data_IF_786293763158
#
_entry.id   IF_786293763158
#
_cell.length_a   1.000
_cell.length_b   1.000
_cell.length_c   1.000
_cell.angle_alpha   90.00
_cell.angle_beta   90.00
_cell.angle_gamma   90.00
#
_symmetry.space_group_name_H-M   'P 1'
#
loop_
_entity.id
_entity.type
_entity.pdbx_description
1 polymer ?
#
# COMPACT_ATOMS: atom_id res chain seq x y z
N UNK A 1 -5.92 5.14 10.51
CA UNK A 1 -4.76 5.91 9.10
C UNK A 1 -4.00 6.74 10.47
N UNK A 2 -2.67 6.68 10.80
CA UNK A 2 -1.75 7.11 10.93
C UNK A 2 -2.21 8.53 11.03
N UNK A 3 -1.61 10.18 11.84
CA UNK A 3 -2.28 11.73 11.18
C UNK A 3 -0.87 12.10 11.65
N UNK A 4 -0.12 11.39 9.74
CA UNK A 4 0.86 12.06 9.94
C UNK A 4 0.77 14.14 9.06
N UNK A 5 0.73 14.69 9.39
CA UNK A 5 0.67 15.96 8.75
C UNK A 5 1.19 15.96 7.52
N UNK A 6 0.81 16.41 6.40
CA UNK A 6 1.51 16.27 5.12
C UNK A 6 2.80 15.42 4.69
N UNK A 7 2.67 14.11 5.30
CA UNK A 7 3.16 12.93 5.00
C UNK A 7 2.60 11.79 4.22
N UNK A 8 2.67 10.90 3.34
CA UNK A 8 2.74 9.99 3.48
C UNK A 8 3.06 8.62 4.50
N UNK A 9 2.10 7.84 4.96
CA UNK A 9 2.57 6.69 5.40
C UNK A 9 2.41 5.28 4.83
N UNK A 10 3.23 4.46 4.62
CA UNK A 10 3.29 3.85 3.92
C UNK A 10 3.88 2.30 4.75
N UNK A 11 3.85 1.06 4.12
CA UNK A 11 4.13 0.15 4.64
C UNK A 11 4.48 -0.59 6.05
N UNK A 12 3.44 -0.27 6.52
CA UNK A 12 3.16 -0.29 8.14
C UNK A 12 2.78 -2.17 8.64
N UNK A 13 3.51 -1.89 9.95
CA UNK A 13 3.46 -3.39 10.20
C UNK A 13 3.30 -3.39 12.24
N UNK A 14 2.20 -4.20 12.64
CA UNK A 14 2.38 -4.41 13.78
C UNK A 14 3.12 -4.80 14.59
N UNK A 15 3.33 -4.31 16.03
CA UNK A 15 3.88 -5.01 17.36
C UNK A 15 3.15 -6.33 17.38
N UNK A 16 3.92 -7.16 18.39
CA UNK A 16 3.08 -9.00 18.60
C UNK A 16 2.30 -7.86 20.03
N UNK A 17 2.33 -7.43 20.46
CA UNK A 17 1.60 -6.95 21.27
C UNK A 17 -0.01 -6.30 20.92
N UNK A 18 0.72 -5.92 19.76
CA UNK A 18 -0.41 -4.14 18.97
C UNK A 18 -0.11 -3.39 19.76
N UNK A 19 0.16 -3.07 20.57
CA UNK A 19 0.41 -1.91 21.20
C UNK A 19 1.20 -0.62 20.41
N UNK A 20 1.47 -1.45 19.12
CA UNK A 20 2.07 -0.18 18.36
C UNK A 20 2.18 -0.69 17.17
N UNK A 21 2.23 0.61 16.04
CA UNK A 21 2.52 0.27 14.51
C UNK A 21 3.81 0.97 13.82
N UNK A 22 4.80 0.08 13.60
CA UNK A 22 5.94 0.46 12.60
C UNK A 22 5.26 0.85 11.34
N UNK A 23 5.88 2.33 10.71
CA UNK A 23 5.58 2.66 9.08
C UNK A 23 6.81 3.82 8.90
N UNK A 24 6.96 3.79 7.40
CA UNK A 24 7.60 4.52 6.57
C UNK A 24 6.77 5.59 6.26
N UNK A 25 7.59 7.01 6.12
CA UNK A 25 6.91 7.93 5.41
C UNK A 25 7.20 8.05 4.07
N UNK A 26 6.76 8.90 3.23
CA UNK A 26 7.63 8.86 1.97
C UNK A 26 8.82 9.22 1.54
N UNK A 27 9.64 9.60 2.46
CA UNK A 27 11.07 9.78 2.22
C UNK A 27 12.30 8.55 2.94
N UNK A 28 10.97 7.50 3.92
CA UNK A 28 11.74 5.82 3.94
C UNK A 28 12.53 6.24 5.34
N UNK A 29 11.69 7.44 6.17
CA UNK A 29 12.06 7.71 7.83
C UNK A 29 11.00 6.75 8.22
N UNK A 30 11.73 6.10 9.44
CA UNK A 30 10.76 5.03 10.05
C UNK A 30 10.12 5.78 11.34
N UNK A 31 8.72 5.19 11.29
CA UNK A 31 8.08 5.86 12.40
C UNK A 31 7.31 5.02 13.16
N UNK A 32 6.92 5.22 14.61
CA UNK A 32 6.35 4.24 15.52
C UNK A 32 5.15 4.89 16.03
N UNK A 33 3.86 4.53 15.58
CA UNK A 33 2.85 5.17 16.47
C UNK A 33 2.62 4.02 17.68
N UNK A 34 2.08 4.58 18.96
CA UNK A 34 1.49 4.29 19.84
C UNK A 34 -0.33 4.22 19.39
N UNK A 35 -1.03 3.29 19.58
CA UNK A 35 -2.16 2.75 19.53
C UNK A 35 -3.12 3.45 19.89
N UNK A 36 -3.21 3.31 21.90
CA UNK A 36 -4.00 3.73 22.67
C UNK A 36 -4.14 5.51 22.15
N UNK A 37 -2.93 6.10 22.24
CA UNK A 37 -2.73 7.76 22.55
C UNK A 37 -2.90 8.33 20.97
N UNK A 38 -2.26 7.52 20.34
CA UNK A 38 -2.27 8.08 18.65
C UNK A 38 -0.44 9.06 18.69
N UNK A 39 -0.19 8.80 19.37
CA UNK A 39 1.16 9.26 20.15
C UNK A 39 2.37 9.20 18.67
N UNK A 40 2.58 9.52 18.05
CA UNK A 40 3.93 9.46 16.37
C UNK A 40 5.40 9.76 17.00
N UNK A 41 6.07 9.19 16.80
CA UNK A 41 7.04 9.35 16.87
C UNK A 41 8.48 8.95 15.65
N UNK A 42 9.08 10.17 15.41
CA UNK A 42 10.25 9.36 14.28
C UNK A 42 10.43 8.65 15.51
N UNK A 43 11.24 7.65 14.63
CA UNK A 43 12.54 6.69 15.26
C UNK A 43 13.47 6.18 14.75
N UNK A 44 13.49 6.73 13.10
CA UNK A 44 14.89 6.43 12.20
C UNK A 44 14.79 7.45 11.22
N UNK A 45 15.90 8.20 10.94
CA UNK A 45 16.16 8.70 9.55
C UNK A 45 15.81 8.06 8.77
N UNK A 46 15.70 9.11 7.48
CA UNK A 46 15.36 9.06 5.95
C UNK A 46 15.93 7.74 5.55
N UNK A 47 16.09 6.29 5.25
CA UNK A 47 16.75 5.73 4.31
C UNK A 47 16.38 5.55 3.05
N UNK A 48 17.06 5.74 1.87
CA UNK A 48 16.47 5.78 0.11
C UNK A 48 15.61 3.90 0.27
N UNK A 49 14.52 4.17 0.02
CA UNK A 49 13.30 3.19 -0.37
C UNK A 49 13.66 1.89 0.40
N UNK A 50 13.16 1.77 1.42
CA UNK A 50 13.90 0.76 2.36
C UNK A 50 12.39 -0.25 2.68
N UNK A 51 12.91 -1.23 3.13
CA UNK A 51 11.91 -2.57 2.78
C UNK A 51 10.83 -2.07 4.21
N UNK A 52 9.60 -2.85 4.04
CA UNK A 52 8.52 -3.19 5.02
C UNK A 52 9.15 -3.39 6.34
N UNK A 53 8.87 -2.49 7.43
CA UNK A 53 9.23 -2.89 9.07
C UNK A 53 9.35 -4.40 9.45
N UNK A 54 9.77 -4.62 10.26
CA UNK A 54 9.46 -6.06 10.95
C UNK A 54 9.68 -5.73 12.51
N UNK A 55 8.84 -6.37 13.24
CA UNK A 55 9.14 -6.67 14.64
C UNK A 55 9.57 -7.18 15.12
N UNK A 56 10.62 -7.65 16.11
CA UNK A 56 11.65 -8.64 17.12
C UNK A 56 10.23 -8.91 18.03
N UNK A 57 10.04 -10.26 18.63
CA UNK A 57 8.79 -10.38 19.21
C UNK A 57 8.94 -9.66 20.83
N UNK A 58 9.66 -9.06 21.57
CA UNK A 58 9.64 -8.12 22.44
C UNK A 58 9.49 -6.74 22.19
N UNK A 59 8.88 -6.49 20.89
CA UNK A 59 9.05 -5.34 20.45
C UNK A 59 9.74 -3.91 20.95
N UNK A 60 11.25 -4.55 20.99
CA UNK A 60 12.71 -3.63 20.99
C UNK A 60 13.15 -3.28 20.50
N UNK A 61 13.30 -4.26 18.92
CA UNK A 61 14.06 -4.25 18.06
C UNK A 61 12.75 -3.94 16.72
N UNK A 62 13.40 -3.20 15.63
CA UNK A 62 12.32 -3.18 14.01
C UNK A 62 13.78 -3.50 13.23
N UNK A 63 13.22 -4.54 12.73
CA UNK A 63 14.37 -4.75 11.37
C UNK A 63 13.80 -4.50 9.83
N UNK A 64 14.83 -4.03 8.91
CA UNK A 64 14.22 -3.48 7.79
C UNK A 64 14.84 -4.21 6.49
N UNK A 65 14.81 -4.14 5.57
CA UNK A 65 15.94 -3.51 4.20
C UNK A 65 16.18 -2.41 4.16
N UNK A 66 17.93 -2.11 4.28
CA UNK A 66 18.10 -0.64 4.05
C UNK A 66 19.64 -0.66 3.07
N UNK A 67 19.34 0.07 1.65
CA UNK A 67 20.63 0.44 1.40
C UNK A 67 21.78 0.59 1.98
N UNK A 68 23.22 0.13 1.88
CA UNK A 68 24.32 0.69 2.22
C UNK A 68 25.05 1.04 0.82
N UNK A 69 25.10 2.35 1.16
CA UNK A 69 25.68 2.70 -0.51
C UNK A 69 26.88 2.64 -0.48
N UNK A 70 28.01 2.32 -1.62
CA UNK A 70 29.30 2.37 -1.69
C UNK A 70 30.08 3.71 -1.50
N UNK A 71 29.10 4.78 -2.19
CA UNK A 71 30.11 5.79 -1.93
C UNK A 71 28.55 7.03 -1.95
N UNK A 72 28.92 8.42 -1.62
CA UNK A 72 28.40 9.24 -1.60
C UNK A 72 27.34 9.96 -2.58
N UNK A 73 28.31 9.29 -3.97
CA UNK A 73 27.67 10.65 -5.29
C UNK A 73 27.43 9.25 -5.76
N UNK A 74 27.00 7.83 -5.23
CA UNK A 74 25.86 6.75 -6.13
C UNK A 74 24.86 5.87 -5.47
N UNK A 75 23.81 6.00 -5.86
CA UNK A 75 23.07 5.13 -5.19
C UNK A 75 23.28 3.64 -5.46
N UNK A 76 24.31 3.19 -5.72
CA UNK A 76 24.80 1.53 -5.67
C UNK A 76 25.19 1.36 -4.52
N UNK A 77 24.86 0.20 -4.08
CA UNK A 77 25.35 -0.33 -2.78
C UNK A 77 24.61 -1.93 -2.64
N UNK A 78 24.95 -2.31 -1.15
CA UNK A 78 24.56 -3.78 -1.03
C UNK A 78 22.97 -3.24 0.30
N UNK A 79 21.77 -3.77 -0.27
CA UNK A 79 20.69 -3.61 0.51
C UNK A 79 21.16 -4.71 1.97
N UNK A 80 21.45 -4.10 3.02
CA UNK A 80 21.59 -4.82 4.28
C UNK A 80 19.90 -5.10 5.19
N UNK A 81 20.56 -5.57 6.64
CA UNK A 81 19.74 -5.62 7.39
C UNK A 81 19.83 -4.51 8.27
N UNK A 82 19.32 -3.40 8.01
CA UNK A 82 19.07 -2.50 9.23
C UNK A 82 18.07 -2.85 10.68
N UNK A 83 19.11 -3.07 11.92
CA UNK A 83 18.17 -3.07 12.85
C UNK A 83 17.84 -1.78 13.92
N UNK A 84 17.10 -1.83 14.48
CA UNK A 84 16.55 -0.47 14.71
C UNK A 84 16.52 -0.05 16.43
N UNK A 85 17.06 -0.23 17.64
CA UNK A 85 15.94 -0.02 18.39
C UNK A 85 14.77 1.19 18.75
N UNK A 86 13.99 0.53 19.68
CA UNK A 86 12.63 1.22 19.66
C UNK A 86 12.79 2.23 20.97
N UNK A 87 14.01 2.24 21.71
CA UNK A 87 14.29 3.01 22.83
C UNK A 87 15.11 3.62 22.70
N UNK A 88 16.18 4.14 22.22
CA UNK A 88 16.89 5.28 21.56
C UNK A 88 16.99 5.69 20.15
N UNK A 89 16.61 4.45 19.31
CA UNK A 89 16.40 5.11 17.21
C UNK A 89 18.23 4.59 17.20
N UNK A 90 18.81 3.76 17.68
CA UNK A 90 19.91 3.62 17.19
C UNK A 90 19.84 2.81 16.10
N UNK A 91 20.59 2.78 15.20
CA UNK A 91 20.60 1.91 13.78
C UNK A 91 22.17 1.31 13.62
N UNK A 92 21.72 -0.16 13.42
CA UNK A 92 22.62 -1.04 13.35
C UNK A 92 23.19 -1.80 12.08
N UNK A 93 23.40 -1.95 11.18
CA UNK A 93 23.34 -3.12 9.97
C UNK A 93 24.18 -4.65 10.24
N UNK A 94 23.94 -5.17 9.70
CA UNK A 94 23.70 -6.63 9.39
C UNK A 94 23.57 -6.72 8.26
N UNK A 95 24.93 -8.14 8.23
CA UNK A 95 25.52 -8.44 6.32
C UNK A 95 24.59 -9.74 6.33
N UNK A 96 23.64 -9.69 5.90
CA UNK A 96 22.49 -11.16 5.42
C UNK A 96 23.42 -12.42 5.27
N UNK A 97 24.42 -12.31 3.91
CA UNK A 97 25.46 -12.77 3.86
C UNK A 97 26.75 -12.67 3.67
N UNK A 98 28.01 -12.73 3.31
CA UNK A 98 29.44 -11.98 3.11
C UNK A 98 29.16 -11.73 1.98
N UNK A 99 29.55 -10.34 1.53
CA UNK A 99 29.04 -9.61 0.14
C UNK A 99 28.01 -10.06 -0.86
N UNK A 100 26.86 -9.97 0.23
CA UNK A 100 25.59 -10.41 -0.46
C UNK A 100 24.90 -9.01 -0.37
N UNK A 101 23.82 -8.55 -0.90
CA UNK A 101 22.45 -8.09 -0.82
C UNK A 101 21.24 -8.83 -0.12
N UNK A 102 20.46 -8.29 -0.10
CA UNK A 102 19.02 -8.26 0.11
C UNK A 102 18.97 -8.07 -1.53
N UNK A 103 17.94 -9.05 -1.80
CA UNK A 103 17.36 -8.55 -3.61
C UNK A 103 16.76 -7.56 -3.64
N UNK A 104 15.01 -7.62 -3.37
CA UNK A 104 14.33 -6.64 -3.51
C UNK A 104 14.25 -6.17 -1.98
N UNK A 105 14.29 -4.46 -1.89
CA UNK A 105 13.79 -4.20 -0.32
C UNK A 105 12.97 -4.37 -0.01
N UNK A 106 11.67 -4.13 -0.90
CA UNK A 106 9.98 -4.27 -0.64
C UNK A 106 9.39 -5.47 0.37
N UNK A 107 9.33 -6.67 -0.33
CA UNK A 107 8.98 -7.49 0.51
C UNK A 107 9.77 -8.95 0.74
N UNK A 108 11.23 -8.59 0.42
CA UNK A 108 11.77 -9.86 0.85
C UNK A 108 12.46 -10.11 2.08
N UNK A 109 12.17 -9.64 2.78
CA UNK A 109 12.88 -9.47 4.35
C UNK A 109 13.40 -8.30 4.66
N UNK A 110 14.03 -8.60 5.65
CA UNK A 110 14.24 -9.55 6.87
C UNK A 110 12.72 -9.47 7.24
N UNK A 111 12.30 -10.71 7.97
CA UNK A 111 11.17 -11.21 8.48
C UNK A 111 11.35 -11.85 10.03
N UNK A 112 11.26 -11.57 10.60
CA UNK A 112 10.94 -11.58 12.20
C UNK A 112 10.05 -13.20 12.38
N UNK A 113 10.40 -14.23 12.69
CA UNK A 113 9.53 -15.68 12.95
C UNK A 113 8.38 -14.87 14.62
N UNK A 114 7.57 -15.22 14.58
CA UNK A 114 6.49 -15.15 15.72
C UNK A 114 7.12 -15.05 16.86
N UNK A 115 8.25 -16.46 17.06
CA UNK A 115 8.51 -16.39 18.62
C UNK A 115 9.74 -15.50 18.68
N UNK A 116 10.64 -14.64 17.96
CA UNK A 116 11.18 -14.38 18.15
C UNK A 116 13.10 -14.79 17.87
N UNK A 117 12.99 -15.78 17.62
CA UNK A 117 14.23 -16.55 18.04
C UNK A 117 15.16 -17.08 16.12
N UNK A 118 14.19 -16.18 15.14
CA UNK A 118 14.50 -16.52 13.95
C UNK A 118 14.19 -15.35 12.86
N UNK A 119 14.95 -15.27 11.84
CA UNK A 119 14.86 -14.26 10.85
C UNK A 119 14.91 -15.12 9.31
N UNK A 120 13.35 -14.67 8.50
CA UNK A 120 13.89 -15.29 7.06
C UNK A 120 13.91 -14.22 6.42
N UNK A 121 14.53 -14.23 5.16
CA UNK A 121 15.21 -13.28 4.33
C UNK A 121 15.76 -13.80 2.86
N UNK A 122 15.27 -13.23 1.57
CA UNK A 122 15.97 -13.80 0.54
C UNK A 122 16.98 -12.82 -0.23
N UNK A 123 18.06 -13.80 -0.48
CA UNK A 123 19.31 -13.39 -1.03
C UNK A 123 19.45 -14.14 -2.38
N UNK A 124 19.79 -13.73 -3.69
CA UNK A 124 20.46 -14.40 -4.78
C UNK A 124 18.99 -15.56 -5.11
N UNK A 125 17.59 -14.57 -4.94
CA UNK A 125 16.38 -15.27 -5.45
C UNK A 125 16.18 -16.79 -4.73
N UNK A 126 16.37 -17.17 -3.22
CA UNK A 126 16.25 -17.65 -2.83
C UNK A 126 16.19 -17.51 -1.07
N UNK A 127 15.17 -18.67 -0.35
CA UNK A 127 15.26 -18.46 0.65
C UNK A 127 16.38 -18.88 2.01
N UNK A 128 16.43 -17.84 2.82
CA UNK A 128 17.73 -18.13 3.98
C UNK A 128 16.89 -17.95 5.21
N UNK A 129 16.87 -18.44 6.25
CA UNK A 129 16.75 -18.62 7.73
C UNK A 129 18.08 -18.53 8.50
N UNK A 130 18.28 -17.88 9.55
CA UNK A 130 19.28 -17.37 10.85
C UNK A 130 18.65 -17.33 11.57
N UNK A 131 19.05 -18.15 12.85
CA UNK A 131 18.57 -17.85 14.59
C UNK A 131 19.65 -16.62 14.68
N UNK A 132 18.57 -16.09 15.65
CA UNK A 132 18.59 -15.08 16.20
C UNK A 132 18.79 -14.48 17.27
N UNK A 133 19.42 -13.36 18.30
CA UNK A 133 19.38 -12.61 19.80
C UNK A 133 18.41 -11.79 19.54
N UNK A 134 17.78 -11.58 20.80
CA UNK A 134 16.69 -10.77 20.85
C UNK A 134 16.38 -9.14 20.01
N UNK A 135 18.07 -8.99 20.13
CA UNK A 135 18.13 -7.73 19.32
C UNK A 135 18.57 -7.59 17.65
N UNK A 136 18.07 -8.78 17.02
CA UNK A 136 18.29 -9.18 16.23
C UNK A 136 19.72 -9.54 15.50
N UNK A 137 20.75 -9.47 16.44
CA UNK A 137 21.78 -10.46 15.81
C UNK A 137 22.16 -11.82 15.37
N UNK A 138 22.85 -11.71 14.82
CA UNK A 138 22.74 -13.32 14.05
C UNK A 138 23.51 -14.40 14.90
N UNK A 139 23.05 -15.60 15.51
CA UNK A 139 22.90 -16.60 16.48
C UNK A 139 23.64 -17.62 15.76
N UNK A 140 24.23 -17.60 14.69
CA UNK A 140 24.83 -18.58 13.92
C UNK A 140 25.10 -18.27 12.43
N UNK A 141 25.11 -19.15 11.33
CA UNK A 141 25.07 -18.90 10.01
C UNK A 141 23.48 -19.28 9.77
N UNK A 142 23.50 -18.43 8.72
CA UNK A 142 22.24 -18.35 7.77
C UNK A 142 22.23 -19.85 6.65
N UNK A 143 21.41 -20.32 6.70
CA UNK A 143 20.49 -21.53 5.98
C UNK A 143 19.99 -21.15 5.28
N UNK A 144 20.13 -21.40 3.75
CA UNK A 144 19.25 -21.77 2.93
C UNK A 144 18.52 -22.75 2.93
N UNK A 145 16.90 -22.46 3.10
CA UNK A 145 15.77 -23.12 3.23
C UNK A 145 15.08 -23.79 2.00
N UNK A 146 15.25 -22.88 0.52
CA UNK A 146 14.75 -23.27 -0.50
C UNK A 146 16.05 -23.56 -1.61
N UNK A 147 16.19 -24.51 -2.50
CA UNK A 147 16.52 -23.86 -3.64
C UNK A 147 15.98 -23.55 -5.11
N UNK A 148 14.73 -22.84 -4.97
CA UNK A 148 13.90 -21.97 -6.30
C UNK A 148 13.54 -20.64 -5.81
N UNK A 149 12.86 -19.94 -6.81
CA UNK A 149 12.98 -18.44 -6.86
C UNK A 149 11.90 -18.91 -5.65
N UNK A 150 12.10 -17.62 -4.44
CA UNK A 150 11.24 -17.32 -3.18
C UNK A 150 11.28 -15.49 -3.42
N UNK A 151 10.53 -15.60 -3.32
CA UNK A 151 9.85 -13.78 -3.11
C UNK A 151 8.73 -13.71 -1.24
N UNK A 152 8.90 -12.71 -1.44
CA UNK A 152 7.75 -12.43 0.05
C UNK A 152 7.54 -13.32 0.80
N UNK A 153 8.38 -13.72 1.78
CA UNK A 153 8.22 -14.64 2.68
C UNK A 153 7.50 -14.50 3.81
N UNK A 154 6.53 -14.86 4.77
CA UNK A 154 5.86 -15.03 5.92
C UNK A 154 5.93 -16.22 6.47
N UNK A 155 5.59 -15.69 7.62
CA UNK A 155 5.83 -16.90 8.79
C UNK A 155 4.46 -17.67 9.17
N UNK A 156 4.26 -18.54 9.57
CA UNK A 156 3.15 -19.29 10.22
C UNK A 156 3.28 -19.21 11.85
N UNK A 157 2.28 -18.83 12.64
CA UNK A 157 2.42 -18.08 13.90
C UNK A 157 2.27 -18.89 14.83
N UNK A 158 3.11 -20.12 14.41
CA UNK A 158 3.79 -20.97 15.62
C UNK A 158 5.61 -21.02 15.07
N UNK A 159 6.01 -20.27 14.07
CA UNK A 159 7.31 -20.29 13.75
C UNK A 159 7.96 -21.47 13.39
N UNK A 160 6.84 -22.47 12.67
CA UNK A 160 7.66 -23.70 12.20
C UNK A 160 7.87 -23.81 10.65
N UNK A 161 6.91 -22.97 10.05
CA UNK A 161 6.74 -23.06 8.51
C UNK A 161 7.03 -21.30 7.81
N UNK A 162 7.16 -21.14 6.98
CA UNK A 162 7.52 -20.16 5.79
C UNK A 162 6.23 -20.30 4.72
N UNK A 163 5.36 -19.32 4.35
CA UNK A 163 4.49 -18.93 3.19
C UNK A 163 5.40 -18.16 2.06
N UNK A 164 5.46 -18.67 0.87
CA UNK A 164 6.27 -17.75 -0.10
C UNK A 164 5.72 -17.93 -1.34
N UNK A 165 6.15 -17.00 -2.24
CA UNK A 165 5.38 -16.63 -3.40
C UNK A 165 6.64 -17.41 -4.46
N UNK A 166 6.41 -18.11 -5.10
CA UNK A 166 7.19 -19.03 -6.43
C UNK A 166 6.77 -19.02 -7.66
N UNK A 167 6.75 -17.54 -8.64
CA UNK A 167 6.42 -17.57 -9.92
C UNK A 167 4.89 -17.26 -10.34
N UNK A 168 4.48 -16.74 -9.35
CA UNK A 168 3.25 -16.42 -8.94
C UNK A 168 2.07 -17.56 -7.83
N UNK A 169 2.61 -18.35 -7.81
CA UNK A 169 2.44 -19.64 -7.06
C UNK A 169 2.76 -19.32 -5.30
N UNK A 170 1.44 -19.82 -4.13
CA UNK A 170 1.65 -19.79 -2.94
C UNK A 170 2.61 -21.25 -2.61
N UNK A 171 3.68 -21.65 -1.74
CA UNK A 171 4.54 -22.12 -1.39
C UNK A 171 4.74 -22.55 0.11
N UNK A 172 5.29 -23.65 0.30
CA UNK A 172 5.42 -23.81 2.35
C UNK A 172 6.18 -24.81 2.19
N UNK A 173 7.09 -23.91 2.91
CA UNK A 173 8.38 -25.00 3.26
C UNK A 173 8.86 -24.85 4.92
N UNK A 174 9.53 -25.98 5.44
CA UNK A 174 9.80 -25.82 6.91
C UNK A 174 10.70 -24.98 6.82
N UNK A 175 10.45 -24.05 8.61
CA UNK A 175 11.75 -23.19 8.80
C UNK A 175 13.02 -24.06 8.58
N UNK A 176 12.93 -25.13 8.95
CA UNK A 176 14.35 -25.97 8.74
C UNK A 176 14.61 -26.80 7.47
N UNK A 177 13.80 -26.07 6.70
CA UNK A 177 14.46 -27.04 5.27
C UNK A 177 13.52 -27.97 4.61
N UNK A 178 13.65 -28.80 3.47
CA UNK A 178 12.80 -29.98 3.48
C UNK A 178 12.48 -29.05 1.85
N UNK A 179 11.08 -30.18 1.12
CA UNK A 179 10.93 -30.21 0.06
C UNK A 179 9.20 -29.32 0.60
N UNK A 180 9.74 -27.78 -0.30
CA UNK A 180 8.06 -27.30 -0.17
C UNK A 180 7.08 -27.44 -0.62
N UNK A 181 6.11 -27.62 -0.46
CA UNK A 181 4.29 -27.94 -0.81
C UNK A 181 3.81 -26.92 -1.42
N UNK A 182 2.87 -26.51 -2.75
CA UNK A 182 2.52 -25.75 -3.24
C UNK A 182 1.07 -25.70 -2.11
N UNK A 183 0.42 -24.45 -1.87
CA UNK A 183 -0.85 -24.30 -1.54
C UNK A 183 -1.62 -23.63 -2.52
N UNK A 184 -2.86 -24.46 -2.91
CA UNK A 184 -4.08 -24.53 -3.79
C UNK A 184 -4.78 -22.98 -3.28
N UNK A 185 -4.46 -22.34 -4.40
CA UNK A 185 -5.76 -20.77 -4.22
C UNK A 185 -6.60 -21.36 -5.29
N UNK A 186 -8.02 -21.70 -4.91
CA UNK A 186 -9.00 -21.56 -5.28
C UNK A 186 -9.70 -20.77 -5.24
N UNK A 187 -9.55 -19.18 -5.34
CA UNK A 187 -10.20 -18.00 -5.26
C UNK A 187 -11.03 -17.81 -6.69
N UNK A 188 -12.44 -18.24 -6.23
CA UNK A 188 -13.56 -17.55 -7.32
C UNK A 188 -13.88 -16.22 -6.84
N UNK A 189 -14.15 -15.38 -7.87
CA UNK A 189 -14.31 -14.17 -7.86
C UNK A 189 -16.32 -13.81 -7.99
N UNK A 190 -17.06 -13.47 -7.42
CA UNK A 190 -18.70 -13.28 -8.23
C UNK A 190 -18.40 -11.74 -7.70
N UNK A 191 -19.12 -11.34 -8.64
CA UNK A 191 -19.78 -9.96 -8.44
C UNK A 191 -20.90 -10.20 -8.16
N UNK A 192 -21.03 -9.89 -7.19
CA UNK A 192 -22.17 -10.17 -6.10
C UNK A 192 -23.32 -8.89 -6.28
N UNK A 193 -24.50 -9.06 -7.78
CA UNK A 193 -25.27 -7.52 -7.41
C UNK A 193 -26.13 -7.54 -6.58
N UNK A 194 -26.64 -6.81 -5.75
CA UNK A 194 -27.64 -6.57 -4.48
C UNK A 194 -28.59 -6.43 -5.58
N UNK A 195 -29.31 -7.03 -4.95
CA UNK A 195 -30.83 -7.16 -5.33
C UNK A 195 -31.71 -6.59 -4.89
N UNK A 196 -32.67 -5.73 -4.81
CA UNK A 196 -33.57 -4.50 -4.39
C UNK A 196 -33.01 -3.35 -4.33
N UNK A 197 -34.06 -2.06 -4.06
CA UNK A 197 -34.11 -1.08 -4.22
C UNK A 197 -33.99 -0.48 -3.51
N UNK A 198 -32.82 0.69 -2.75
CA UNK A 198 -32.28 1.21 -1.81
C UNK A 198 -32.28 2.92 -1.77
N UNK A 199 -33.03 3.68 -1.28
CA UNK A 199 -32.72 4.85 -1.05
C UNK A 199 -31.84 5.56 -0.03
N UNK A 200 -30.68 6.12 -0.60
CA UNK A 200 -30.19 6.77 0.79
C UNK A 200 -30.61 8.33 0.52
N UNK A 201 -31.05 8.90 1.80
CA UNK A 201 -31.19 10.21 2.05
C UNK A 201 -30.11 10.86 2.68
N UNK A 202 -29.30 11.72 1.72
CA UNK A 202 -28.33 12.81 2.23
C UNK A 202 -28.88 14.35 1.85
N UNK A 203 -28.32 15.01 3.13
CA UNK A 203 -28.90 16.13 3.42
C UNK A 203 -28.06 17.17 2.91
N UNK A 204 -26.93 16.58 2.09
CA UNK A 204 -25.92 17.37 1.24
C UNK A 204 -25.69 16.49 0.30
N UNK A 205 -25.96 16.86 -1.13
CA UNK A 205 -24.64 16.21 -2.09
C UNK A 205 -24.52 17.14 -2.74
N UNK A 206 -23.42 16.77 -3.38
CA UNK A 206 -22.71 16.88 -4.45
C UNK A 206 -22.35 16.08 -5.48
N UNK A 207 -22.56 16.37 -6.98
CA UNK A 207 -22.94 15.57 -8.39
C UNK A 207 -21.73 15.60 -8.95
N UNK A 208 -20.63 16.45 -8.78
CA UNK A 208 -18.96 16.53 -9.27
C UNK A 208 -19.13 17.44 -10.80
N UNK A 209 -21.09 17.83 -10.88
CA UNK A 209 -21.06 18.68 -11.88
C UNK A 209 -21.30 20.19 -11.47
N UNK A 210 -22.58 20.42 -10.95
CA UNK A 210 -22.58 21.89 -10.40
C UNK A 210 -21.24 22.32 -9.59
N UNK A 211 -21.37 23.64 -9.39
CA UNK A 211 -20.97 24.22 -8.19
C UNK A 211 -21.55 24.55 -6.99
N UNK A 212 -23.13 24.18 -6.72
CA UNK A 212 -23.41 23.99 -5.78
C UNK A 212 -24.04 22.98 -4.90
N UNK A 213 -23.96 22.55 -3.91
CA UNK A 213 -24.53 21.13 -3.31
C UNK A 213 -25.96 21.18 -2.94
N UNK A 214 -26.70 19.89 -3.75
CA UNK A 214 -28.38 19.84 -3.21
C UNK A 214 -28.50 19.52 -2.00
N UNK A 215 -29.17 19.85 -1.01
CA UNK A 215 -29.39 19.83 0.12
C UNK A 215 -31.02 18.47 -0.21
N UNK A 216 -30.91 17.98 0.86
CA UNK A 216 -31.98 16.94 1.11
C UNK A 216 -32.30 16.06 -0.56
N UNK A 217 -31.18 15.44 -0.62
CA UNK A 217 -30.84 14.90 -1.75
C UNK A 217 -31.21 13.04 -1.63
N UNK A 218 -32.42 12.54 -2.02
CA UNK A 218 -31.73 11.26 -2.02
C UNK A 218 -31.36 10.41 -3.30
N UNK A 219 -30.88 9.15 -3.43
CA UNK A 219 -29.89 8.78 -4.02
C UNK A 219 -30.63 7.17 -4.29
N UNK A 220 -31.20 6.87 -5.46
CA UNK A 220 -31.59 5.87 -5.11
C UNK A 220 -31.70 4.76 -6.10
N UNK A 221 -30.93 3.36 -5.32
CA UNK A 221 -29.92 2.58 -6.04
C UNK A 221 -31.09 1.68 -6.40
N UNK A 222 -30.91 1.28 -7.38
CA UNK A 222 -31.04 -0.06 -7.60
C UNK A 222 -30.15 -1.15 -8.06
N UNK A 223 -30.45 -2.79 -7.28
CA UNK A 223 -29.35 -3.42 -7.20
C UNK A 223 -27.66 -2.55 -7.03
N UNK A 224 -26.88 -2.42 -7.80
CA UNK A 224 -25.50 -2.24 -7.88
C UNK A 224 -25.78 -0.92 -8.56
N UNK A 225 -26.85 -0.19 -9.11
CA UNK A 225 -26.88 1.36 -9.90
C UNK A 225 -27.60 2.41 -8.93
N UNK A 226 -26.77 3.32 -9.31
CA UNK A 226 -27.81 4.56 -9.20
C UNK A 226 -28.56 5.15 -10.26
N UNK A 227 -30.21 4.73 -10.14
CA UNK A 227 -31.25 4.91 -11.20
C UNK A 227 -31.93 6.41 -10.96
N UNK A 228 -31.84 7.38 -10.02
CA UNK A 228 -32.28 8.50 -9.86
C UNK A 228 -31.48 9.12 -8.50
N UNK A 229 -31.25 10.23 -8.91
CA UNK A 229 -31.02 11.88 -7.73
C UNK A 229 -32.01 12.86 -8.12
N UNK A 230 -32.17 12.58 -6.64
CA UNK A 230 -33.95 13.44 -6.87
C UNK A 230 -34.03 14.29 -5.29
N UNK A 231 -34.68 15.25 -5.31
CA UNK A 231 -35.02 15.37 -4.23
C UNK A 231 -36.65 15.13 -3.27
N UNK A 232 -37.18 14.63 -4.25
CA UNK A 232 -38.38 13.75 -3.55
C UNK A 232 -38.56 12.82 -4.35
N UNK A 233 -37.89 11.44 -3.87
CA UNK A 233 -38.35 10.06 -3.93
C UNK A 233 -39.32 9.65 -3.14
N UNK A 234 -40.18 8.89 -3.33
CA UNK A 234 -40.86 7.67 -2.54
C UNK A 234 -39.93 6.87 -1.90
N UNK A 235 -40.19 6.39 -0.55
CA UNK A 235 -39.44 5.52 -0.09
C UNK A 235 -40.10 4.24 -0.04
N UNK A 236 -39.36 3.47 -1.32
CA UNK A 236 -39.68 2.13 -1.79
C UNK A 236 -38.83 1.62 -1.51
N UNK A 237 -38.83 0.38 -0.74
CA UNK A 237 -37.23 -0.40 -0.67
C UNK A 237 -36.57 -0.03 0.69
N UNK A 238 -35.17 -0.13 0.75
CA UNK A 238 -34.90 0.02 1.90
C UNK A 238 -34.25 1.16 1.77
N UNK A 239 -34.24 2.32 2.71
CA UNK A 239 -34.31 3.55 3.43
C UNK A 239 -32.94 3.24 4.18
N UNK A 240 -31.80 4.31 3.66
CA UNK A 240 -30.57 4.49 4.70
C UNK A 240 -30.62 6.09 4.97
N UNK A 241 -30.78 6.48 5.96
CA UNK A 241 -30.87 7.87 6.15
C UNK A 241 -29.50 8.52 6.57
N UNK A 242 -29.22 9.01 5.88
CA UNK A 242 -27.35 9.71 5.79
C UNK A 242 -27.48 11.38 5.96
N UNK A 243 -28.32 11.51 6.65
CA UNK A 243 -28.95 13.64 6.41
C UNK A 243 -27.76 13.77 7.42
N UNK A 244 -27.96 13.31 9.04
CA UNK A 244 -26.28 13.93 9.42
C UNK A 244 -25.09 13.60 9.41
N UNK A 245 -24.92 11.99 8.41
CA UNK A 245 -24.23 11.31 8.38
C UNK A 245 -22.71 12.23 7.83
N UNK A 246 -21.92 12.75 8.71
CA UNK A 246 -20.37 13.16 8.27
C UNK A 246 -19.94 12.21 7.16
N UNK A 247 -19.70 12.79 5.90
CA UNK A 247 -18.77 11.88 5.23
C UNK A 247 -17.75 11.95 5.57
N UNK A 248 -17.83 9.73 5.49
CA UNK A 248 -16.39 9.31 6.54
C UNK A 248 -15.05 9.79 6.05
N UNK A 249 -14.62 9.96 6.87
CA UNK A 249 -12.91 10.40 6.61
C UNK A 249 -12.13 9.44 6.03
N UNK A 250 -12.99 8.16 6.23
CA UNK A 250 -12.52 6.86 5.43
C UNK A 250 -13.70 5.94 4.53
N UNK A 251 -13.35 6.18 3.35
CA UNK A 251 -14.34 5.19 2.56
C UNK A 251 -14.57 3.99 2.56
N UNK A 252 -14.10 3.33 3.75
CA UNK A 252 -14.47 1.90 4.45
C UNK A 252 -15.56 2.20 5.24
N UNK A 253 -15.37 2.96 6.18
CA UNK A 253 -16.71 3.39 7.00
C UNK A 253 -17.82 3.57 6.73
N UNK A 254 -18.10 3.79 4.96
CA UNK A 254 -19.21 3.62 3.96
C UNK A 254 -19.03 2.24 3.85
N UNK A 255 -19.79 0.96 4.78
CA UNK A 255 -19.28 -0.20 4.40
C UNK A 255 -21.12 -0.47 4.03
N UNK A 256 -21.63 0.71 2.24
CA UNK A 256 -22.43 0.24 1.55
C UNK A 256 -21.60 -0.85 0.28
N UNK A 257 -22.14 -1.39 0.38
CA UNK A 257 -21.88 -2.50 -1.61
C UNK A 257 -22.09 -1.53 -1.94
N UNK A 258 -21.24 -0.34 -2.41
CA UNK A 258 -21.72 0.21 -3.36
C UNK A 258 -20.24 0.31 -4.43
N UNK A 259 -19.51 -0.55 -4.48
CA UNK A 259 -18.97 -1.38 -5.78
C UNK A 259 -19.50 -1.29 -6.52
N UNK A 260 -18.99 -0.85 -7.92
CA UNK A 260 -19.11 -1.05 -9.28
C UNK A 260 -20.38 -0.45 -9.82
N UNK A 261 -20.98 0.57 -9.22
CA UNK A 261 -21.55 1.77 -9.66
C UNK A 261 -21.02 2.67 -10.85
N UNK A 262 -22.04 2.17 -12.31
CA UNK A 262 -21.98 3.13 -13.04
C UNK A 262 -23.00 4.12 -13.31
N UNK A 263 -23.00 5.03 -14.01
CA UNK A 263 -24.15 6.40 -14.18
C UNK A 263 -24.00 6.22 -15.80
N UNK A 264 -25.10 6.41 -16.44
CA UNK A 264 -25.40 6.50 -17.75
C UNK A 264 -26.34 7.69 -18.17
N UNK A 265 -25.80 8.64 -18.95
CA UNK A 265 -26.51 9.56 -19.27
C UNK A 265 -27.21 9.37 -20.10
N UNK A 266 -28.40 10.40 -20.41
CA UNK A 266 -29.01 10.00 -21.34
C UNK A 266 -29.85 11.49 -21.91
N UNK A 267 -29.29 12.16 -23.21
CA UNK A 267 -29.91 12.97 -23.90
C UNK A 267 -29.92 12.54 -25.55
N UNK A 268 -31.06 12.73 -26.22
CA UNK A 268 -30.88 12.39 -27.40
C UNK A 268 -29.51 12.83 -28.07
N UNK A 269 -29.12 12.15 -28.95
CA UNK A 269 -27.97 12.71 -29.98
C UNK A 269 -26.71 12.22 -29.01
N UNK A 270 -25.70 11.69 -28.85
CA UNK A 270 -24.59 11.83 -28.98
C UNK A 270 -23.86 9.74 -28.08
N UNK A 271 -22.70 9.90 -28.99
CA UNK A 271 -22.69 8.48 -28.56
C UNK A 271 -21.99 7.95 -27.17
N UNK A 272 -21.97 6.49 -27.03
CA UNK A 272 -22.52 5.53 -25.65
C UNK A 272 -20.65 6.00 -24.76
N UNK A 273 -20.61 5.83 -23.41
CA UNK A 273 -19.42 5.75 -22.96
C UNK A 273 -19.86 5.52 -21.14
N UNK A 274 -19.52 4.57 -20.75
CA UNK A 274 -20.09 4.24 -19.36
C UNK A 274 -18.68 4.65 -18.66
N UNK A 275 -18.91 5.31 -17.86
CA UNK A 275 -17.96 6.12 -16.83
C UNK A 275 -17.45 5.56 -15.14
N UNK A 276 -17.26 4.87 -14.79
CA UNK A 276 -16.73 4.95 -13.01
C UNK A 276 -16.94 5.93 -12.11
N UNK A 277 -17.55 5.85 -11.14
CA UNK A 277 -17.28 7.33 -9.85
C UNK A 277 -16.95 6.84 -8.87
N UNK A 278 -15.86 7.42 -8.33
CA UNK A 278 -14.78 7.15 -6.69
C UNK A 278 -15.16 8.75 -6.18
N UNK A 279 -15.00 8.38 -4.63
CA UNK A 279 -15.03 9.39 -3.97
C UNK A 279 -13.37 9.44 -3.35
N UNK A 280 -13.52 11.25 -3.20
CA UNK A 280 -11.60 10.97 -2.98
C UNK A 280 -12.20 12.59 -1.68
N UNK A 281 -11.23 12.37 -0.41
CA UNK A 281 -11.22 13.47 0.17
C UNK A 281 -9.95 14.10 0.22
N UNK A 282 -9.59 15.57 0.32
CA UNK A 282 -8.64 16.52 0.66
C UNK A 282 -9.03 18.00 1.00
N UNK A 283 -7.92 18.07 2.38
CA UNK A 283 -8.36 19.02 3.37
C UNK A 283 -10.04 19.38 3.89
N UNK A 284 -10.03 20.44 4.53
CA UNK A 284 -10.89 20.63 5.13
C UNK A 284 -12.44 21.21 4.38
N UNK A 285 -12.39 20.54 3.11
CA UNK A 285 -13.27 20.70 1.78
C UNK A 285 -13.61 19.24 1.29
N UNK A 286 -14.66 18.66 1.53
CA UNK A 286 -15.15 17.43 0.92
C UNK A 286 -15.59 17.38 -0.45
N UNK A 287 -15.19 16.31 -0.94
CA UNK A 287 -15.12 16.81 -2.85
C UNK A 287 -15.89 15.42 -3.59
N UNK A 288 -16.50 15.32 -4.34
CA UNK A 288 -17.34 13.91 -4.67
C UNK A 288 -17.21 14.27 -6.47
N UNK A 289 -16.14 13.11 -6.92
CA UNK A 289 -15.90 13.87 -8.14
C UNK A 289 -16.22 12.47 -9.41
N UNK A 290 -16.88 12.89 -10.36
CA UNK A 290 -16.29 12.08 -11.61
C UNK A 290 -15.43 12.13 -12.03
N UNK A 291 -14.40 11.26 -12.80
CA UNK A 291 -12.67 11.56 -13.43
C UNK A 291 -13.21 11.34 -14.60
N UNK A 292 -13.42 12.33 -15.04
CA UNK A 292 -13.03 12.59 -16.86
C UNK A 292 -12.14 12.16 -16.91
N UNK A 293 -11.73 11.34 -18.04
CA UNK A 293 -10.66 11.88 -19.02
C UNK A 293 -10.35 12.97 -19.99
N UNK A 294 -9.21 13.93 -19.39
CA UNK A 294 -9.11 14.87 -20.36
C UNK A 294 -8.87 14.31 -21.79
N UNK A 295 -9.34 15.23 -22.76
CA UNK A 295 -8.14 15.04 -23.56
C UNK A 295 -6.82 14.99 -23.95
N UNK A 296 -6.16 14.04 -24.10
CA UNK A 296 -4.33 14.03 -24.70
C UNK A 296 -3.59 15.24 -24.83
N UNK A 297 -3.24 15.44 -23.94
CA UNK A 297 -2.09 17.06 -23.42
C UNK A 297 -0.49 16.27 -23.98
N UNK A 298 -0.75 15.96 -25.54
CA UNK A 298 0.36 15.49 -26.04
C UNK A 298 0.76 16.48 -27.31
N UNK A 299 0.95 17.91 -26.43
CA UNK A 299 1.42 18.75 -26.75
C UNK A 299 2.62 19.46 -26.55
N UNK A 300 3.60 19.08 -26.96
CA UNK A 300 5.01 19.89 -26.81
C UNK A 300 4.76 21.12 -27.01
N UNK A 301 5.14 22.09 -26.27
CA UNK A 301 5.53 23.78 -27.17
C UNK A 301 6.76 23.39 -28.00
N UNK A 302 6.06 23.75 -29.44
CA UNK A 302 6.82 24.74 -30.17
C UNK A 302 8.12 24.48 -30.00
N UNK A 303 8.79 22.84 -31.36
CA UNK A 303 9.80 23.46 -32.09
C UNK A 303 9.39 24.41 -33.57
N UNK A 304 9.26 25.47 -33.84
CA UNK A 304 9.17 26.41 -34.70
C UNK A 304 10.78 26.94 -35.03
N UNK A 305 11.23 26.93 -35.30
CA UNK A 305 12.16 27.57 -35.92
C UNK A 305 13.20 27.01 -37.08
N UNK A 306 12.19 26.39 -38.16
CA UNK A 306 13.27 25.92 -39.20
C UNK A 306 13.95 27.30 -39.68
N UNK A 307 14.65 28.03 -40.31
CA UNK A 307 15.32 28.49 -41.73
C UNK A 307 16.95 29.08 -41.23
N UNK A 308 18.10 28.45 -41.87
CA UNK A 308 18.17 27.59 -43.11
C UNK A 308 19.56 27.62 -43.14
N UNK A 309 20.22 26.31 -43.44
CA UNK A 309 21.92 26.30 -43.45
C UNK A 309 22.52 26.86 -44.27
N UNK A 310 23.40 27.87 -43.63
CA UNK A 310 24.49 28.55 -44.77
C UNK A 310 25.50 27.81 -44.57
N UNK A 311 25.87 27.17 -45.45
CA UNK A 311 27.41 27.03 -46.00
C UNK A 311 28.65 27.97 -45.99
N UNK A 312 29.44 28.13 -45.50
CA UNK A 312 30.53 29.13 -45.42
C UNK A 312 32.12 29.23 -44.52
N UNK A 313 32.82 28.08 -44.64
CA UNK A 313 34.39 28.51 -44.37
C UNK A 313 34.98 28.82 -43.20
N UNK A 314 35.51 28.16 -42.76
CA UNK A 314 36.97 28.56 -41.83
C UNK A 314 37.90 29.78 -42.42
N UNK A 315 38.46 30.34 -41.25
CA UNK A 315 39.74 30.89 -41.55
C UNK A 315 40.59 30.75 -40.52
N UNK A 316 41.67 30.01 -40.20
CA UNK A 316 43.09 30.60 -39.54
C UNK A 316 43.18 29.54 -37.94
#
# INVERSE_FOLDING_TARGET
MTALPGAAAVSGSWSADSSRLAFLDQTGALYTVEVASGAVRKLFTATFEPGRPSWSADGRTIALAAIVPYSARYREGLSKILLVDTVTGAGRYVDPLPSRSLQTRGDDGPVWSPDGTRMAFVVASVLWVVDVHPDGTFAGTPRQVTDEVTDAPSWSGDSSTLLYLNNGRLRLVSARGGRPRAVPLQLTWANTAPRGRTVIRAGRLWDGVSRSVTRDADVVVEGHRIVEVTTRSTADGRVVDARDSVPARDPRDLALPLSGLRVRRGRAGARRGDEPVRLFADGDRARVGVLRRGPDLHRQPGDTDAHPVRRGRAPG
#
